data_IF_386401808894
#
_entry.id   IF_386401808894
#
_cell.length_a   1.000
_cell.length_b   1.000
_cell.length_c   1.000
_cell.angle_alpha   90.00
_cell.angle_beta   90.00
_cell.angle_gamma   90.00
#
_symmetry.space_group_name_H-M   'P 1'
#
loop_
_entity.id
_entity.type
_entity.pdbx_description
1 polymer ?
#
# COMPACT_ATOMS: atom_id res chain seq x y z
N UNK A 1 20.24 -5.03 -1.98
CA UNK A 1 20.39 -3.64 -2.64
C UNK A 1 19.97 -2.78 -1.91
N UNK A 2 20.76 -1.59 -1.41
CA UNK A 2 20.01 -0.62 -0.99
C UNK A 2 19.18 0.87 -1.89
N UNK A 3 17.97 0.66 -1.52
CA UNK A 3 17.12 1.89 -2.20
C UNK A 3 17.13 3.11 -1.46
N UNK A 4 16.94 4.42 -1.80
CA UNK A 4 16.60 5.40 -1.31
C UNK A 4 15.13 5.45 -1.86
N UNK A 5 14.28 5.74 -0.63
CA UNK A 5 12.33 5.95 -0.48
C UNK A 5 12.91 6.84 -0.57
N UNK A 6 12.04 7.77 -0.88
CA UNK A 6 11.24 9.20 -1.20
C UNK A 6 10.04 9.24 -0.07
N UNK A 7 9.45 10.26 0.29
CA UNK A 7 8.26 11.11 0.37
C UNK A 7 7.46 11.09 -1.01
N UNK A 8 6.22 10.80 -0.96
CA UNK A 8 5.19 11.13 -1.80
C UNK A 8 5.61 10.30 -2.78
N UNK A 9 6.25 9.02 -2.69
CA UNK A 9 6.38 7.92 -3.63
C UNK A 9 5.21 6.82 -3.26
N UNK A 10 4.59 5.94 -4.14
CA UNK A 10 3.90 4.62 -4.29
C UNK A 10 4.65 3.57 -4.06
N UNK A 11 4.16 2.58 -3.33
CA UNK A 11 4.49 1.05 -3.21
C UNK A 11 3.33 0.15 -3.26
N UNK A 12 3.23 -1.15 -2.94
CA UNK A 12 3.12 -2.29 -3.36
C UNK A 12 3.18 -3.02 -2.26
N UNK A 13 2.74 -3.64 -1.37
CA UNK A 13 2.69 -4.72 -0.52
C UNK A 13 2.62 -5.80 -1.36
N UNK A 14 3.23 -7.27 -0.80
CA UNK A 14 3.31 -8.47 -0.98
C UNK A 14 1.90 -8.85 -1.04
N UNK A 15 0.86 -8.26 -0.48
CA UNK A 15 -0.97 -8.23 -0.83
C UNK A 15 -1.22 -7.86 -1.83
N UNK A 16 -0.72 -7.30 -2.33
CA UNK A 16 -1.42 -6.04 -3.33
C UNK A 16 -2.10 -4.58 -3.17
N UNK A 17 -1.60 -4.53 -1.59
CA UNK A 17 -2.69 -3.23 -1.66
C UNK A 17 -1.34 -2.06 -1.34
N UNK A 18 -1.87 -0.91 -2.07
CA UNK A 18 -1.30 0.18 -2.61
C UNK A 18 -0.71 1.26 -1.06
N UNK A 19 0.59 2.12 -1.10
CA UNK A 19 0.51 2.83 0.16
C UNK A 19 1.78 3.43 -0.47
N UNK A 20 1.39 4.28 0.02
CA UNK A 20 2.52 5.78 -0.15
C UNK A 20 3.30 6.55 1.07
N UNK A 21 4.65 6.71 1.09
CA UNK A 21 5.17 7.10 1.38
C UNK A 21 4.96 8.77 2.27
N UNK A 22 4.85 8.54 3.45
CA UNK A 22 5.35 9.98 4.02
C UNK A 22 6.73 10.62 4.59
N UNK A 23 7.45 9.45 4.93
CA UNK A 23 8.92 9.70 4.95
C UNK A 23 9.58 9.10 5.50
N UNK A 24 10.79 9.03 5.46
CA UNK A 24 11.75 7.94 5.67
C UNK A 24 12.63 8.06 6.17
N UNK A 25 13.61 7.26 7.29
CA UNK A 25 14.79 7.82 7.75
C UNK A 25 15.50 6.59 7.44
N UNK A 26 16.99 6.44 8.13
CA UNK A 26 17.89 5.21 7.96
C UNK A 26 17.14 4.18 7.69
N UNK A 27 16.50 3.84 9.12
CA UNK A 27 16.81 3.05 9.37
C UNK A 27 14.21 2.59 9.98
N UNK A 28 13.60 3.56 9.59
CA UNK A 28 12.28 3.19 9.23
C UNK A 28 11.99 3.67 8.37
N UNK A 29 10.75 3.62 7.63
CA UNK A 29 9.97 3.86 6.92
C UNK A 29 8.78 4.41 7.06
N UNK A 30 7.81 5.47 7.28
CA UNK A 30 6.69 5.58 7.50
C UNK A 30 5.81 6.35 6.61
N UNK A 31 4.71 4.92 6.26
CA UNK A 31 3.89 5.44 4.98
C UNK A 31 2.29 5.39 5.30
N UNK A 32 1.39 5.25 4.20
CA UNK A 32 -0.11 5.27 4.66
C UNK A 32 -0.82 4.31 3.79
N UNK A 33 -1.62 3.12 4.77
CA UNK A 33 -1.84 2.30 3.54
C UNK A 33 -3.68 2.18 4.38
N UNK A 34 -4.67 2.36 3.55
CA UNK A 34 -5.91 2.07 3.52
C UNK A 34 -6.16 2.81 4.67
N UNK A 35 -5.93 4.58 4.38
CA UNK A 35 -5.86 5.57 5.66
C UNK A 35 -5.49 5.17 7.34
N UNK A 36 -4.38 4.23 7.15
CA UNK A 36 -3.73 4.37 8.77
C UNK A 36 -2.69 4.52 8.36
N UNK A 37 -1.54 4.83 9.36
CA UNK A 37 -0.10 5.14 9.04
C UNK A 37 0.62 3.86 9.83
N UNK A 38 1.48 3.53 9.00
CA UNK A 38 2.15 2.15 9.52
C UNK A 38 3.62 2.91 9.12
N UNK A 39 4.56 1.83 10.11
CA UNK A 39 5.97 2.26 10.42
C UNK A 39 6.36 0.66 9.87
N UNK A 40 7.69 0.63 9.17
CA UNK A 40 8.41 -0.34 9.09
C UNK A 40 9.82 -0.34 9.36
N UNK A 41 10.83 -1.35 9.49
CA UNK A 41 11.86 -0.99 9.48
C UNK A 41 12.70 -0.81 7.30
N UNK A 42 13.58 -0.27 7.52
CA UNK A 42 13.94 -0.08 5.76
C UNK A 42 14.37 -1.36 5.37
N UNK A 43 15.01 -2.54 6.36
CA UNK A 43 15.00 -4.08 5.44
C UNK A 43 13.85 -4.43 5.41
N UNK A 44 12.77 -4.61 6.28
CA UNK A 44 11.19 -5.57 5.59
C UNK A 44 10.84 -4.46 4.54
N UNK A 45 10.96 -2.90 4.12
CA UNK A 45 9.92 -2.58 3.46
C UNK A 45 11.12 -2.78 2.27
N UNK A 46 12.15 -2.93 2.07
CA UNK A 46 12.54 -3.20 0.72
C UNK A 46 12.50 -4.42 0.62
N UNK A 47 12.13 -6.09 0.98
CA UNK A 47 12.03 -6.79 0.85
C UNK A 47 10.59 -7.12 0.63
N UNK A 48 9.68 -6.32 1.34
CA UNK A 48 7.99 -6.60 0.99
C UNK A 48 7.35 -5.82 0.22
N UNK A 49 8.17 -4.50 -0.08
CA UNK A 49 7.28 -3.55 -1.13
C UNK A 49 7.49 -3.46 -2.44
N UNK A 50 7.55 -3.52 -3.73
CA UNK A 50 7.81 -3.45 -4.40
C UNK A 50 7.10 -1.62 -5.27
N UNK A 51 7.67 -0.84 -5.91
CA UNK A 51 7.72 0.22 -6.00
C UNK A 51 6.66 0.41 -7.35
N UNK A 52 5.81 1.26 -7.40
CA UNK A 52 4.31 1.70 -8.35
C UNK A 52 4.38 2.78 -8.86
N UNK A 53 4.04 3.05 -9.98
CA UNK A 53 3.48 4.92 -9.95
C UNK A 53 2.29 4.97 -9.59
N UNK A 54 1.83 6.41 -9.49
CA UNK A 54 0.75 6.43 -8.93
C UNK A 54 -0.60 6.62 -9.73
N UNK A 55 -0.44 6.53 -10.75
CA UNK A 55 -1.39 5.96 -11.53
C UNK A 55 -1.75 4.58 -11.63
N UNK A 56 -0.98 3.58 -11.32
CA UNK A 56 -1.37 2.23 -10.87
C UNK A 56 -1.81 2.02 -9.62
N UNK A 57 -1.19 2.28 -8.46
CA UNK A 57 -1.57 2.42 -7.16
C UNK A 57 -3.02 3.32 -7.15
N UNK A 58 -3.57 4.23 -7.45
CA UNK A 58 -5.16 4.17 -7.52
C UNK A 58 -5.84 3.49 -8.62
N UNK A 59 -5.49 2.87 -9.74
CA UNK A 59 -6.03 1.82 -10.05
C UNK A 59 -6.23 0.46 -8.91
N UNK A 60 -5.32 0.45 -8.49
CA UNK A 60 -5.29 -0.95 -7.84
C UNK A 60 -6.08 -0.79 -6.55
N UNK A 61 -6.41 0.32 -6.02
CA UNK A 61 -6.98 1.31 -4.82
C UNK A 61 -8.60 0.57 -5.15
N UNK A 62 -8.79 1.29 -6.51
CA UNK A 62 -10.25 0.95 -7.19
C UNK A 62 -10.77 0.14 -7.04
N UNK A 63 -10.26 -0.84 -7.72
CA UNK A 63 -10.14 -2.57 -8.27
C UNK A 63 -10.28 -2.86 -6.57
N UNK A 64 -9.61 -3.03 -5.42
CA UNK A 64 -9.96 -3.15 -4.18
C UNK A 64 -10.92 -3.01 -3.69
N UNK A 65 -11.30 -1.49 -4.06
CA UNK A 65 -12.60 -1.01 -3.22
C UNK A 65 -13.70 -1.75 -3.72
N UNK A 66 -13.59 -2.04 -5.36
CA UNK A 66 -14.75 -2.90 -5.96
C UNK A 66 -15.01 -3.67 -5.59
N UNK A 67 -13.86 -4.52 -5.82
CA UNK A 67 -13.81 -6.00 -4.88
C UNK A 67 -14.69 -6.35 -3.10
N UNK A 68 -14.17 -5.52 -2.55
CA UNK A 68 -15.10 -5.25 -0.99
C UNK A 68 -16.27 -4.89 -1.39
N UNK A 69 -16.84 -4.09 -2.06
CA UNK A 69 -18.28 -3.74 -2.71
C UNK A 69 -18.76 -4.58 -2.70
N UNK A 70 -18.35 -5.34 -4.06
CA UNK A 70 -19.10 -6.55 -4.41
C UNK A 70 -19.06 -7.61 -3.06
N UNK A 71 -18.18 -7.92 -2.77
CA UNK A 71 -18.15 -9.04 -1.25
C UNK A 71 -19.20 -8.61 -0.36
N UNK A 72 -19.45 -7.34 -0.05
CA UNK A 72 -20.59 -6.77 0.64
C UNK A 72 -22.38 -7.28 0.34
N UNK A 73 -22.26 -6.67 -0.72
CA UNK A 73 -23.53 -7.27 -1.00
C UNK A 73 -23.96 -8.55 -1.52
N UNK A 74 -22.91 -9.15 -1.88
CA UNK A 74 -23.01 -10.74 -1.68
C UNK A 74 -23.88 -11.25 -0.18
N UNK A 75 -22.61 -10.55 0.84
CA UNK A 75 -22.93 -11.28 1.97
C UNK A 75 -24.20 -10.51 2.45
N UNK A 76 -24.98 -9.19 1.65
CA UNK A 76 -26.37 -8.84 2.57
C UNK A 76 -27.34 -9.67 1.77
N UNK A 77 -27.41 -10.44 0.95
CA UNK A 77 -28.09 -11.07 -0.49
C UNK A 77 -28.14 -12.63 0.40
N UNK A 78 -27.29 -13.00 1.49
CA UNK A 78 -27.25 -14.42 1.94
C UNK A 78 -27.40 -14.37 3.44
N UNK A 79 -28.17 -13.66 3.69
CA UNK A 79 -28.92 -13.26 5.40
C UNK A 79 -30.19 -13.20 4.61
#
# INVERSE_FOLDING_TARGET
>A
MFRIIFPNTWYVDHHGTPCRILRSTHNKVHYIRKGRTCIASMFRFNHDFEPVNKADADRIAEEIETAEHIKKLRAIRRK
#
